data_IF_693223893149
#
_entry.id   IF_693223893149
#
_cell.length_a   1.000
_cell.length_b   1.000
_cell.length_c   1.000
_cell.angle_alpha   90.00
_cell.angle_beta   90.00
_cell.angle_gamma   90.00
#
_symmetry.space_group_name_H-M   'P 1'
#
loop_
_entity.id
_entity.type
_entity.pdbx_description
1 polymer ?
#
# COMPACT_ATOMS: atom_id res chain seq x y z
N UNK A 1 69.26 9.18 32.98
CA UNK A 1 68.70 7.95 33.05
C UNK A 1 68.27 8.32 34.76
N UNK A 2 66.80 8.60 34.48
CA UNK A 2 66.15 8.44 35.99
C UNK A 2 64.58 8.37 35.82
N UNK A 3 64.50 7.71 36.15
CA UNK A 3 63.30 6.93 36.75
C UNK A 3 62.31 7.19 37.54
N UNK A 4 61.03 7.66 37.31
CA UNK A 4 59.73 8.21 38.26
C UNK A 4 58.96 7.02 38.94
N UNK A 5 59.06 6.50 40.40
CA UNK A 5 58.14 6.19 40.60
C UNK A 5 56.93 6.66 40.91
N UNK A 6 55.74 6.59 40.72
CA UNK A 6 54.43 7.39 41.02
C UNK A 6 53.36 6.20 41.80
N UNK A 7 53.11 6.56 43.29
CA UNK A 7 51.93 5.84 44.29
C UNK A 7 50.90 5.86 43.46
N UNK A 8 50.02 4.53 43.30
CA UNK A 8 48.67 4.29 43.27
C UNK A 8 47.98 4.53 44.86
N UNK A 9 47.62 5.13 44.91
CA UNK A 9 46.67 5.42 45.94
C UNK A 9 45.18 4.78 45.93
N UNK A 10 44.75 3.41 46.49
CA UNK A 10 43.56 2.93 46.47
C UNK A 10 42.81 3.62 46.79
N UNK A 11 41.27 4.01 46.74
CA UNK A 11 40.35 4.71 47.28
C UNK A 11 39.33 3.70 47.16
N UNK A 12 38.91 3.09 48.55
CA UNK A 12 37.94 2.43 48.52
C UNK A 12 36.45 3.19 48.60
N UNK A 13 35.95 2.56 47.83
CA UNK A 13 34.41 3.26 48.00
C UNK A 13 33.73 2.21 48.76
N UNK A 14 33.23 2.64 49.95
CA UNK A 14 32.29 1.66 50.38
C UNK A 14 30.64 1.95 49.98
N UNK A 15 30.59 0.30 49.83
CA UNK A 15 28.77 0.37 49.27
C UNK A 15 27.97 0.25 50.37
N UNK A 16 27.16 1.39 49.86
CA UNK A 16 25.36 1.57 50.38
C UNK A 16 24.84 0.52 50.32
N UNK A 17 23.86 0.02 51.65
CA UNK A 17 23.14 -0.91 51.18
C UNK A 17 21.84 -0.89 51.01
N UNK A 18 21.09 -0.91 50.05
CA UNK A 18 19.91 -0.96 50.27
C UNK A 18 19.09 -0.56 48.26
N UNK A 19 19.73 -0.53 47.14
CA UNK A 19 19.17 -0.26 45.56
C UNK A 19 19.38 -1.61 44.76
N UNK A 20 18.03 -2.15 44.62
CA UNK A 20 17.64 -3.19 43.98
C UNK A 20 18.27 -2.79 42.61
N UNK A 21 19.00 -3.53 42.22
CA UNK A 21 19.80 -3.46 40.76
C UNK A 21 18.56 -3.85 40.02
N UNK A 22 17.89 -2.87 38.84
CA UNK A 22 16.66 -3.16 37.90
C UNK A 22 17.66 -3.73 36.60
N UNK A 23 17.33 -4.55 36.31
CA UNK A 23 17.56 -5.11 34.95
C UNK A 23 17.52 -4.15 34.26
N UNK A 24 18.71 -3.76 33.21
CA UNK A 24 19.07 -3.11 31.97
C UNK A 24 17.86 -3.57 31.46
N UNK A 25 17.00 -2.73 30.97
CA UNK A 25 15.88 -3.82 29.69
C UNK A 25 16.68 -3.62 28.68
N UNK A 26 16.84 -4.75 28.13
CA UNK A 26 17.41 -4.77 26.44
C UNK A 26 16.21 -5.38 25.93
N UNK A 27 15.01 -4.59 25.93
CA UNK A 27 14.23 -4.45 25.28
C UNK A 27 14.70 -3.94 23.79
N UNK A 28 14.62 -4.46 22.32
CA UNK A 28 15.40 -4.77 21.25
C UNK A 28 14.88 -2.85 20.94
N UNK A 29 16.21 -2.63 20.83
CA UNK A 29 16.21 -0.94 20.13
C UNK A 29 15.28 -1.02 18.95
N UNK A 30 13.85 -0.81 18.88
CA UNK A 30 13.55 -0.76 17.83
C UNK A 30 14.25 0.78 17.05
N UNK A 31 14.40 0.37 15.53
CA UNK A 31 15.00 1.20 15.16
C UNK A 31 14.52 2.52 14.78
N UNK A 32 14.44 3.47 15.22
CA UNK A 32 14.19 5.05 14.97
C UNK A 32 13.18 5.28 14.14
N UNK A 33 13.34 4.02 13.18
CA UNK A 33 12.45 4.61 11.95
C UNK A 33 10.89 4.09 12.61
N UNK A 34 10.27 4.00 13.33
CA UNK A 34 9.12 3.86 13.83
C UNK A 34 8.42 4.92 13.78
N UNK A 35 8.62 6.40 13.83
CA UNK A 35 7.86 7.31 13.42
C UNK A 35 6.72 7.57 12.14
N UNK A 36 5.75 7.14 12.37
CA UNK A 36 4.39 7.36 11.67
C UNK A 36 4.19 6.04 10.82
N UNK A 37 3.90 5.01 11.17
CA UNK A 37 2.90 4.26 10.85
C UNK A 37 1.38 4.78 11.04
N UNK A 38 1.21 5.79 9.84
CA UNK A 38 -0.52 6.59 10.06
C UNK A 38 -1.53 5.88 9.81
N UNK A 39 -1.60 5.23 8.68
CA UNK A 39 -2.92 4.71 7.88
C UNK A 39 -2.39 3.13 8.02
N UNK A 40 -3.46 2.52 7.58
CA UNK A 40 -3.82 1.22 7.46
C UNK A 40 -4.52 0.66 6.19
N UNK A 41 -4.11 0.00 4.91
CA UNK A 41 -5.02 -0.24 4.01
C UNK A 41 -6.18 -1.65 4.47
N UNK A 42 -7.55 -1.73 4.11
CA UNK A 42 -8.31 -2.83 3.71
C UNK A 42 -8.30 -3.62 3.00
N UNK A 43 -8.64 -4.67 3.00
CA UNK A 43 -9.44 -5.80 2.18
C UNK A 43 -10.61 -4.77 1.97
N UNK A 44 -10.79 -5.66 0.10
CA UNK A 44 -12.21 -5.25 -0.61
C UNK A 44 -13.55 -5.07 0.07
N UNK A 45 -13.96 -4.07 0.62
CA UNK A 45 -15.15 -4.06 1.30
C UNK A 45 -16.32 -4.13 -0.10
N UNK A 46 -16.43 -5.80 -0.64
CA UNK A 46 -17.60 -5.73 -1.77
C UNK A 46 -18.68 -5.75 -1.57
N UNK A 47 -19.58 -4.81 -1.55
CA UNK A 47 -21.31 -4.46 -1.92
C UNK A 47 -22.16 -5.84 -3.13
N UNK A 48 -23.11 -5.94 -2.32
CA UNK A 48 -23.63 -6.65 -2.98
C UNK A 48 -25.05 -5.72 -3.53
N UNK A 49 -24.97 -5.10 -4.54
CA UNK A 49 -25.92 -4.67 -5.67
C UNK A 49 -27.34 -5.10 -5.14
N UNK A 50 -28.52 -4.60 -4.84
CA UNK A 50 -29.61 -4.98 -4.41
C UNK A 50 -30.89 -4.50 -5.50
N UNK A 51 -30.64 -3.84 -6.72
CA UNK A 51 -31.34 -3.44 -7.72
C UNK A 51 -30.41 -3.70 -9.07
N UNK A 52 -30.75 -4.98 -9.91
CA UNK A 52 -30.28 -4.87 -11.15
C UNK A 52 -30.86 -4.16 -12.20
N UNK A 53 -31.09 -3.05 -11.73
CA UNK A 53 -31.84 -2.11 -12.76
C UNK A 53 -31.71 -0.84 -13.00
N UNK A 54 -30.39 -0.24 -12.47
CA UNK A 54 -29.76 0.96 -12.51
C UNK A 54 -28.50 0.47 -14.27
N UNK A 55 -29.29 1.02 -15.04
CA UNK A 55 -28.61 0.14 -16.93
C UNK A 55 -27.28 2.04 -16.85
N UNK A 56 -26.31 2.02 -15.59
CA UNK A 56 -24.94 2.28 -16.44
C UNK A 56 -23.73 2.08 -15.26
N UNK A 57 -22.91 1.14 -16.01
CA UNK A 57 -21.99 0.93 -15.43
C UNK A 57 -21.54 0.19 -14.05
N UNK A 58 -20.69 -1.03 -14.64
CA UNK A 58 -20.04 -2.15 -13.32
C UNK A 58 -21.29 -2.58 -12.37
N UNK A 59 -21.65 -3.54 -12.56
CA UNK A 59 -22.42 -4.39 -11.01
C UNK A 59 -21.71 -4.54 -10.22
N UNK A 60 -20.44 -4.38 -10.13
CA UNK A 60 -19.77 -4.52 -8.64
C UNK A 60 -19.16 -3.38 -7.49
N UNK A 61 -19.75 -3.28 -6.56
CA UNK A 61 -19.34 -1.74 -6.10
C UNK A 61 -18.48 -2.86 -5.00
N UNK A 62 -17.92 -1.45 -4.17
CA UNK A 62 -17.41 -1.44 -2.85
C UNK A 62 -17.30 -0.44 -1.93
N UNK A 63 -17.15 -0.67 -0.75
CA UNK A 63 -17.22 0.84 0.14
C UNK A 63 -15.68 1.75 -0.06
N UNK A 64 -14.62 0.73 -0.87
CA UNK A 64 -13.30 1.65 -0.69
C UNK A 64 -12.66 1.14 -1.75
N UNK A 65 -13.05 0.51 -2.67
CA UNK A 65 -11.95 0.20 -3.64
C UNK A 65 -12.69 0.64 -5.29
N UNK A 66 -12.10 1.14 -6.24
CA UNK A 66 -12.37 0.95 -7.75
C UNK A 66 -11.22 0.74 -8.27
N UNK A 67 -11.51 0.12 -9.51
CA UNK A 67 -10.50 -0.68 -10.22
C UNK A 67 -10.91 -1.83 -10.98
N UNK A 68 -9.70 -2.87 -11.20
CA UNK A 68 -10.44 -4.16 -11.44
C UNK A 68 -8.74 -5.29 -10.78
N UNK A 69 -9.99 -6.35 -10.75
CA UNK A 69 -9.79 -7.32 -9.66
C UNK A 69 -9.75 -9.01 -10.71
N UNK A 70 -8.56 -9.18 -11.47
CA UNK A 70 -8.47 -10.29 -12.34
C UNK A 70 -8.30 -11.68 -10.78
N UNK A 71 -9.84 -12.73 -11.14
CA UNK A 71 -9.48 -13.55 -9.89
C UNK A 71 -9.32 -15.20 -10.72
N UNK A 72 -8.45 -15.80 -10.38
CA UNK A 72 -7.65 -17.01 -10.74
C UNK A 72 -6.58 -17.66 -9.49
N UNK A 73 -5.96 -18.40 -9.78
CA UNK A 73 -4.84 -18.89 -9.38
C UNK A 73 -3.67 -18.18 -9.71
N UNK A 74 -2.40 -18.94 -8.21
CA UNK A 74 -1.32 -18.76 -8.95
C UNK A 74 -0.88 -17.59 -9.12
N UNK A 75 -1.06 -16.25 -9.35
CA UNK A 75 -0.63 -15.10 -9.65
C UNK A 75 0.66 -14.88 -8.60
N UNK A 76 1.55 -14.51 -8.87
CA UNK A 76 2.88 -14.25 -8.36
C UNK A 76 3.71 -12.60 -8.54
N UNK A 77 2.94 -12.15 -9.56
CA UNK A 77 3.22 -10.81 -10.22
C UNK A 77 2.42 -9.57 -10.85
N UNK A 78 2.41 -8.46 -10.25
CA UNK A 78 1.46 -7.62 -10.56
C UNK A 78 2.22 -6.22 -10.78
N UNK A 79 1.93 -5.61 -11.73
CA UNK A 79 2.50 -4.16 -12.48
C UNK A 79 1.39 -3.44 -12.75
N UNK A 80 2.00 -1.98 -12.50
CA UNK A 80 1.00 -1.02 -13.63
C UNK A 80 2.21 0.06 -13.58
N UNK A 81 1.88 1.29 -14.42
CA UNK A 81 2.52 2.76 -14.25
C UNK A 81 1.36 3.59 -14.57
N UNK A 82 1.04 4.26 -13.47
CA UNK A 82 0.26 5.46 -13.65
C UNK A 82 1.39 6.63 -13.99
N UNK A 83 0.54 7.79 -14.44
CA UNK A 83 1.10 9.14 -14.10
C UNK A 83 0.33 10.08 -13.07
N UNK A 84 0.93 10.58 -11.76
CA UNK A 84 0.89 10.66 -10.91
C UNK A 84 -0.55 12.29 -11.29
N UNK A 85 -1.74 11.95 -10.77
CA UNK A 85 -2.69 13.15 -10.70
C UNK A 85 -2.35 14.21 -10.28
N UNK A 86 -2.79 15.55 -10.37
CA UNK A 86 -3.53 16.69 -9.67
C UNK A 86 -5.08 16.19 -8.34
N UNK A 87 -4.55 16.20 -7.31
CA UNK A 87 -6.12 15.85 -6.91
C UNK A 87 -6.47 17.14 -5.68
N UNK A 88 -7.41 17.12 -5.72
CA UNK A 88 -8.16 18.24 -5.32
C UNK A 88 -9.41 17.79 -3.98
N UNK A 89 -9.80 18.18 -3.09
CA UNK A 89 -10.97 17.91 -2.28
C UNK A 89 -10.94 18.69 -1.05
N UNK A 90 -11.86 18.45 0.07
CA UNK A 90 -11.74 19.03 1.67
C UNK A 90 -10.54 18.44 1.82
N UNK A 91 -10.06 19.37 3.04
CA UNK A 91 -9.13 18.85 3.50
C UNK A 91 -9.23 17.86 4.37
N UNK A 92 -7.77 17.17 4.41
CA UNK A 92 -8.06 15.83 4.41
C UNK A 92 -7.71 14.70 3.89
N UNK A 93 -9.21 14.68 2.61
CA UNK A 93 -9.33 14.14 1.84
C UNK A 93 -8.50 13.57 0.91
N UNK A 94 -8.45 12.54 0.75
CA UNK A 94 -7.36 11.56 0.28
C UNK A 94 -7.82 10.19 -0.70
N UNK A 95 -6.90 10.06 -1.70
CA UNK A 95 -7.18 8.81 -1.98
C UNK A 95 -5.42 8.19 -2.42
N UNK A 96 -5.30 6.54 -2.68
CA UNK A 96 -4.59 5.76 -3.07
C UNK A 96 -4.10 5.27 -4.39
N UNK A 97 -3.49 5.03 -4.98
CA UNK A 97 -3.23 4.34 -6.49
C UNK A 97 -2.15 3.06 -6.40
N UNK A 98 -2.62 1.99 -6.24
CA UNK A 98 -1.60 0.94 -6.17
C UNK A 98 -1.80 0.03 -6.96
N UNK A 99 -1.09 -1.71 -6.57
CA UNK A 99 -0.75 -2.78 -7.15
C UNK A 99 -0.67 -3.94 -6.51
N UNK A 100 -1.52 -4.89 -6.29
CA UNK A 100 -1.48 -5.97 -5.55
C UNK A 100 -1.75 -7.10 -5.91
N UNK A 101 -1.45 -8.35 -5.12
CA UNK A 101 -1.93 -9.42 -4.95
C UNK A 101 -2.72 -9.75 -3.77
N UNK A 102 -3.77 -10.48 -4.27
CA UNK A 102 -5.21 -10.59 -2.83
C UNK A 102 -5.83 -9.49 -1.75
N UNK A 103 -6.90 -9.99 -1.16
CA UNK A 103 -7.71 -9.01 -0.46
C UNK A 103 -9.22 -8.52 -1.03
N UNK A 104 -9.11 -9.64 -2.13
CA UNK A 104 -10.19 -9.62 -2.74
C UNK A 104 -10.89 -10.93 -2.29
N UNK A 105 -11.26 -12.23 -3.08
CA UNK A 105 -11.57 -13.33 -2.58
C UNK A 105 -10.87 -13.91 -1.46
N UNK A 106 -9.65 -13.43 -1.65
CA UNK A 106 -8.75 -13.75 -0.50
C UNK A 106 -8.07 -13.09 1.31
N UNK A 107 -9.04 -13.09 1.68
CA UNK A 107 -9.23 -11.89 2.47
C UNK A 107 -7.99 -12.01 3.96
N UNK A 108 -6.97 -13.17 4.09
CA UNK A 108 -6.22 -13.19 4.83
C UNK A 108 -4.84 -12.60 4.53
N UNK A 109 -4.41 -11.71 3.46
CA UNK A 109 -3.35 -11.25 3.52
C UNK A 109 -3.82 -10.05 2.13
N UNK A 110 -2.85 -9.41 1.52
CA UNK A 110 -2.49 -8.52 0.78
C UNK A 110 -1.38 -8.36 0.48
N UNK A 111 -0.19 -8.68 -0.66
CA UNK A 111 0.94 -7.88 -0.78
C UNK A 111 0.54 -6.50 -1.79
N UNK A 112 0.87 -5.64 -1.59
CA UNK A 112 0.65 -4.22 -2.72
C UNK A 112 2.06 -3.54 -1.58
N UNK A 113 1.52 -2.04 -3.04
CA UNK A 113 2.20 -1.07 -3.00
C UNK A 113 1.95 -0.17 -4.19
N UNK A 114 2.20 1.22 -3.43
CA UNK A 114 1.58 2.25 -4.51
C UNK A 114 2.17 3.70 -3.95
N UNK A 115 0.99 4.70 -4.10
CA UNK A 115 1.22 6.53 -3.79
C UNK A 115 0.13 6.47 -3.15
N UNK A 116 -0.36 6.97 -1.64
CA UNK A 116 -1.02 7.88 -1.67
C UNK A 116 -1.04 9.60 -2.07
N UNK A 117 -2.25 10.09 -2.43
CA UNK A 117 -2.07 11.75 -2.66
C UNK A 117 -3.46 12.19 -1.86
N UNK A 118 -2.89 13.65 -1.04
CA UNK A 118 -3.63 14.01 -0.36
C UNK A 118 -4.32 15.52 -1.24
N UNK A 119 -5.17 16.43 -0.93
CA UNK A 119 -6.02 17.38 -1.35
C UNK A 119 -4.58 18.56 -1.16
N UNK A 120 -3.88 18.28 0.19
CA UNK A 120 -3.26 19.08 0.38
C UNK A 120 -1.96 19.23 -0.81
N UNK A 121 -1.97 18.53 -1.53
CA UNK A 121 -0.78 18.28 -2.59
C UNK A 121 0.36 17.82 -2.24
N UNK A 122 0.46 17.31 -0.78
CA UNK A 122 1.37 15.84 -0.66
C UNK A 122 1.07 14.50 -1.09
N UNK A 123 2.38 13.81 -0.73
CA UNK A 123 2.41 12.42 -1.50
C UNK A 123 2.86 11.50 -0.05
N UNK A 124 2.50 10.17 -0.42
CA UNK A 124 3.29 9.15 0.39
C UNK A 124 3.69 7.87 -0.89
N UNK A 125 4.56 7.77 -0.60
CA UNK A 125 4.80 6.14 -1.43
C UNK A 125 4.88 5.10 -0.72
N UNK A 126 4.02 3.69 -0.94
CA UNK A 126 4.37 2.94 0.38
C UNK A 126 4.52 1.66 0.20
N UNK A 127 4.75 0.69 0.75
CA UNK A 127 4.42 -0.65 0.69
C UNK A 127 3.83 -1.50 2.09
N UNK A 128 3.15 -2.58 1.41
CA UNK A 128 2.63 -3.29 2.81
C UNK A 128 2.12 -4.25 2.26
N UNK A 129 2.31 -5.42 3.50
CA UNK A 129 1.51 -6.81 3.69
C UNK A 129 0.96 -7.00 4.96
N UNK A 130 -0.63 -7.27 4.31
CA UNK A 130 -2.00 -6.59 5.73
C UNK A 130 -1.82 -8.55 5.76
N UNK A 131 -2.23 -8.59 7.23
CA UNK A 131 -2.23 -7.32 8.32
C UNK A 131 -1.25 -6.59 8.84
N UNK A 132 -0.59 -6.39 8.73
CA UNK A 132 0.45 -5.28 9.05
C UNK A 132 0.17 -4.06 8.85
N UNK A 133 0.91 -3.25 8.91
CA UNK A 133 0.79 -1.73 8.76
C UNK A 133 1.37 -1.06 7.16
N UNK A 134 0.82 -0.25 6.78
CA UNK A 134 1.45 0.38 5.63
C UNK A 134 2.62 1.13 6.05
N UNK A 135 3.76 0.77 5.30
CA UNK A 135 5.54 1.43 5.45
C UNK A 135 6.13 2.85 4.27
N UNK A 136 6.22 3.62 4.61
CA UNK A 136 6.36 4.89 3.53
C UNK A 136 7.82 4.51 3.45
N UNK A 137 8.12 4.63 2.01
CA UNK A 137 9.78 4.47 1.55
C UNK A 137 10.00 5.94 1.90
N UNK A 138 10.87 6.61 2.42
CA UNK A 138 11.35 7.83 3.00
C UNK A 138 11.82 8.89 2.04
N UNK A 139 13.00 7.70 0.95
CA UNK A 139 13.65 8.40 0.03
C UNK A 139 13.26 8.27 -1.41
N UNK A 140 11.69 8.71 -1.32
CA UNK A 140 11.37 8.51 -3.20
C UNK A 140 10.23 9.36 -2.88
N UNK A 141 10.70 10.38 -4.21
CA UNK A 141 9.89 11.81 -4.30
C UNK A 141 8.85 11.15 -5.48
N UNK A 142 8.20 12.12 -5.02
CA UNK A 142 6.63 11.89 -6.01
C UNK A 142 6.46 13.39 -6.68
N UNK A 143 5.83 13.85 -7.41
CA UNK A 143 5.45 14.64 -8.14
C UNK A 143 4.09 15.01 -9.38
N UNK A 144 3.26 15.82 -9.12
CA UNK A 144 2.03 15.60 -10.53
C UNK A 144 3.05 15.42 -11.65
N UNK A 145 2.64 14.42 -12.44
CA UNK A 145 2.56 14.52 -13.71
C UNK A 145 3.95 13.36 -13.86
N UNK A 146 4.74 12.63 -12.31
CA UNK A 146 5.40 11.50 -12.51
C UNK A 146 4.91 10.55 -13.13
N UNK A 147 5.89 9.75 -13.71
CA UNK A 147 5.50 8.13 -14.02
C UNK A 147 5.83 7.69 -13.08
N UNK A 148 4.50 6.76 -12.33
CA UNK A 148 5.19 5.87 -11.77
C UNK A 148 5.43 4.42 -11.53
N UNK A 149 6.08 3.87 -11.90
CA UNK A 149 6.05 1.89 -12.55
C UNK A 149 5.70 1.25 -10.88
N UNK A 150 4.55 0.70 -10.50
CA UNK A 150 4.63 -0.09 -9.23
C UNK A 150 4.49 -1.74 -9.57
N UNK A 151 5.40 -2.80 -8.52
CA UNK A 151 5.53 -3.69 -9.04
C UNK A 151 5.43 -4.52 -7.69
N UNK A 152 4.85 -5.56 -7.47
CA UNK A 152 4.46 -6.86 -6.43
C UNK A 152 5.44 -7.98 -7.17
N UNK A 153 5.89 -8.78 -6.36
CA UNK A 153 6.23 -9.88 -7.07
C UNK A 153 6.95 -11.23 -5.62
N UNK A 154 5.44 -11.90 -6.33
CA UNK A 154 5.41 -12.98 -4.84
C UNK A 154 6.28 -14.18 -4.81
N UNK A 155 7.48 -14.18 -4.33
CA UNK A 155 8.27 -15.14 -4.45
C UNK A 155 8.10 -16.86 -3.54
N UNK A 156 6.89 -16.86 -2.64
CA UNK A 156 6.24 -17.60 -2.22
C UNK A 156 5.19 -16.90 -1.28
N UNK A 157 3.71 -17.68 -0.74
CA UNK A 157 3.11 -17.28 -0.36
C UNK A 157 3.18 -16.32 1.08
N UNK A 158 4.51 -16.31 1.53
CA UNK A 158 4.74 -15.69 2.79
C UNK A 158 5.93 -14.79 2.49
N UNK A 159 6.70 -14.96 0.86
CA UNK A 159 7.91 -14.07 0.62
C UNK A 159 7.69 -13.07 -0.35
N UNK A 160 7.66 -12.03 -0.74
CA UNK A 160 8.03 -11.18 -2.33
C UNK A 160 8.44 -9.95 -1.77
N UNK A 161 8.50 -9.36 -2.74
CA UNK A 161 9.06 -8.22 -3.15
C UNK A 161 8.18 -6.84 -3.75
N UNK A 162 8.05 -5.42 -3.21
CA UNK A 162 7.32 -4.35 -3.34
C UNK A 162 8.48 -3.16 -3.90
N UNK A 163 8.17 -2.69 -4.78
CA UNK A 163 9.20 -1.76 -5.62
C UNK A 163 8.24 -0.88 -6.23
N UNK A 164 8.66 0.31 -6.33
CA UNK A 164 8.27 1.48 -6.71
C UNK A 164 9.41 2.15 -7.37
N UNK A 165 9.19 2.19 -8.84
CA UNK A 165 9.86 3.20 -9.81
C UNK A 165 9.62 4.31 -10.39
N UNK A 166 10.28 5.63 -10.10
CA UNK A 166 9.81 6.51 -10.97
C UNK A 166 10.49 6.78 -12.01
N UNK A 167 9.79 6.87 -12.53
CA UNK A 167 10.29 6.32 -14.65
C UNK A 167 10.80 8.39 -14.96
N UNK A 168 10.67 8.98 -14.32
CA UNK A 168 10.97 10.53 -14.59
C UNK A 168 12.47 10.75 -13.84
N UNK A 169 12.19 10.47 -13.03
CA UNK A 169 13.70 11.21 -11.77
C UNK A 169 14.48 9.76 -11.56
N UNK A 170 14.06 8.55 -12.56
CA UNK A 170 14.98 7.54 -12.43
C UNK A 170 15.13 6.59 -11.13
N UNK A 171 14.31 7.49 -10.31
CA UNK A 171 14.19 6.91 -8.54
C UNK A 171 13.97 5.25 -8.49
N UNK A 172 14.64 4.86 -7.73
CA UNK A 172 13.83 3.00 -7.40
C UNK A 172 13.68 2.96 -5.76
N UNK A 173 12.78 2.50 -5.66
CA UNK A 173 13.00 1.96 -4.26
C UNK A 173 11.99 0.69 -4.00
N UNK A 174 12.88 -0.69 -3.08
CA UNK A 174 12.55 -1.89 -2.80
C UNK A 174 12.31 -2.09 -1.68
N UNK A 175 11.10 -2.83 -1.09
CA UNK A 175 11.08 -3.53 -0.18
C UNK A 175 11.19 -5.05 -0.50
N UNK A 176 11.79 -5.97 0.50
CA UNK A 176 11.77 -7.30 0.72
C UNK A 176 11.34 -8.12 2.02
N UNK A 177 9.51 -8.76 1.70
CA UNK A 177 9.08 -9.48 2.60
C UNK A 177 9.88 -10.48 2.93
N UNK A 178 10.51 -10.99 4.19
CA UNK A 178 11.22 -12.46 4.50
C UNK A 178 10.37 -12.96 5.62
N UNK A 179 9.53 -12.50 6.37
CA UNK A 179 8.83 -12.54 7.59
C UNK A 179 7.29 -12.15 7.57
N UNK A 180 6.58 -12.73 7.21
CA UNK A 180 5.06 -12.27 6.75
C UNK A 180 3.99 -12.73 7.75
N UNK A 181 3.35 -11.40 8.32
CA UNK A 181 2.31 -11.86 9.46
C UNK A 181 1.70 -12.92 9.02
N UNK A 182 0.97 -13.03 7.55
CA UNK A 182 -0.37 -13.68 7.20
C UNK A 182 0.43 -14.53 5.70
N UNK A 183 -0.24 -15.18 5.34
CA UNK A 183 -0.29 -16.30 3.85
C UNK A 183 -0.81 -15.74 2.79
N UNK A 184 -0.46 -15.39 1.63
CA UNK A 184 -1.24 -15.32 0.26
C UNK A 184 -2.14 -16.34 -0.08
N UNK A 185 -3.45 -16.21 -0.59
CA UNK A 185 -3.70 -17.26 -1.42
C UNK A 185 -3.25 -17.53 -2.81
N UNK A 186 -2.91 -16.38 -3.51
CA UNK A 186 -2.47 -16.22 -4.69
C UNK A 186 -3.71 -15.99 -5.43
N UNK A 187 -4.63 -15.87 -5.17
CA UNK A 187 -6.09 -15.62 -6.30
C UNK A 187 -6.46 -14.28 -6.69
N UNK A 188 -5.79 -13.56 -6.17
CA UNK A 188 -6.24 -12.15 -7.02
C UNK A 188 -5.24 -11.62 -7.39
N UNK A 189 -5.24 -10.69 -8.77
CA UNK A 189 -4.05 -9.82 -8.69
C UNK A 189 -5.25 -8.26 -9.44
N UNK A 190 -4.66 -7.44 -8.91
CA UNK A 190 -5.19 -5.98 -9.10
C UNK A 190 -4.81 -4.83 -9.14
N UNK A 191 -5.28 -3.74 -9.72
CA UNK A 191 -5.06 -2.66 -10.15
C UNK A 191 -6.13 -1.60 -9.69
N UNK A 192 -6.05 -0.68 -8.22
CA UNK A 192 -6.69 -0.20 -7.78
C UNK A 192 -6.76 1.08 -6.81
N UNK A 193 -7.71 2.24 -6.99
CA UNK A 193 -7.37 3.41 -6.49
C UNK A 193 -8.78 3.19 -5.59
N UNK A 194 -8.36 3.73 -4.25
CA UNK A 194 -8.95 3.73 -2.82
C UNK A 194 -9.39 4.55 -1.73
N UNK A 195 -10.68 5.09 -1.23
CA UNK A 195 -10.47 5.45 0.03
C UNK A 195 -10.01 4.60 0.96
N UNK A 196 -8.86 4.79 1.73
CA UNK A 196 -8.41 3.88 2.62
C UNK A 196 -8.19 4.38 4.01
N UNK A 197 -8.05 4.08 5.11
CA UNK A 197 -8.24 4.06 6.53
C UNK A 197 -6.77 4.62 7.11
N UNK A 198 -7.70 5.77 7.35
CA UNK A 198 -6.58 6.70 8.00
C UNK A 198 -7.13 7.48 9.57
N UNK A 199 -6.29 7.29 10.79
CA UNK A 199 -6.85 7.54 11.94
C UNK A 199 -7.60 6.79 12.83
N UNK A 200 -8.10 6.05 12.07
CA UNK A 200 -9.47 4.88 12.68
C UNK A 200 -10.70 4.86 11.78
N UNK A 201 -10.69 5.88 10.70
CA UNK A 201 -12.02 5.82 10.11
C UNK A 201 -11.45 6.11 8.28
N UNK A 202 -12.18 5.94 7.21
CA UNK A 202 -11.98 6.20 6.27
C UNK A 202 -11.75 7.54 5.81
N UNK A 203 -11.02 7.81 4.80
CA UNK A 203 -10.84 9.36 4.49
C UNK A 203 -11.71 9.40 3.49
N UNK A 204 -11.95 10.92 3.17
CA UNK A 204 -12.91 11.19 2.44
C UNK A 204 -12.48 11.21 0.96
N UNK A 205 -13.05 10.71 -0.17
CA UNK A 205 -12.50 10.57 -1.54
C UNK A 205 -11.93 11.18 -2.03
N UNK A 206 -10.82 11.88 -2.31
CA UNK A 206 -10.09 12.94 -3.09
C UNK A 206 -10.88 12.61 -4.20
N UNK A 207 -10.66 14.04 -5.12
CA UNK A 207 -10.80 14.49 -6.83
C UNK A 207 -9.39 14.17 -6.99
N UNK A 208 -9.20 12.81 -7.59
CA UNK A 208 -8.07 12.52 -8.73
C UNK A 208 -8.55 12.78 -10.09
N UNK A 209 -9.48 13.23 -10.42
CA UNK A 209 -9.95 13.32 -11.88
C UNK A 209 -9.71 12.15 -12.69
N UNK A 210 -8.71 11.34 -12.76
CA UNK A 210 -8.88 10.07 -13.94
C UNK A 210 -7.29 9.78 -13.38
N UNK A 211 -7.03 8.34 -13.11
CA UNK A 211 -5.47 7.70 -12.32
C UNK A 211 -5.70 6.48 -14.00
N UNK A 212 -5.25 6.26 -14.66
CA UNK A 212 -4.58 4.79 -15.45
C UNK A 212 -3.53 4.52 -15.09
N UNK A 213 -3.71 2.85 -14.82
CA UNK A 213 -2.29 1.71 -14.84
C UNK A 213 -2.08 1.80 -16.27
N UNK A 214 -0.99 2.36 -17.03
CA UNK A 214 -1.27 1.63 -18.04
C UNK A 214 0.23 0.51 -17.73
N UNK A 215 0.41 -0.01 -18.91
CA UNK A 215 1.60 -1.32 -19.32
C UNK A 215 0.69 -2.36 -17.70
N UNK A 216 -0.54 -2.37 -17.15
CA UNK A 216 -1.13 -3.54 -17.02
C UNK A 216 -0.84 -4.83 -17.29
N UNK A 217 0.35 -5.76 -15.99
CA UNK A 217 0.94 -6.91 -16.52
C UNK A 217 0.64 -7.53 -15.27
N UNK A 218 0.05 -8.82 -14.80
CA UNK A 218 -0.04 -9.80 -14.46
C UNK A 218 0.65 -11.03 -14.88
N UNK A 219 1.14 -11.65 -14.06
CA UNK A 219 2.33 -13.09 -14.27
C UNK A 219 1.66 -14.18 -13.22
N UNK A 220 1.74 -15.57 -13.41
CA UNK A 220 1.72 -16.32 -12.60
C UNK A 220 1.98 -17.85 -13.20
N UNK A 221 1.48 -19.11 -12.75
CA UNK A 221 1.96 -20.19 -13.01
C UNK A 221 1.31 -20.24 -14.54
N UNK A 222 0.46 -19.79 -15.15
CA UNK A 222 -0.31 -19.58 -17.02
C UNK A 222 0.09 -18.89 -17.04
N UNK A 223 1.30 -18.20 -17.03
CA UNK A 223 2.20 -17.19 -17.60
C UNK A 223 1.66 -15.98 -17.64
N UNK A 224 1.79 -14.78 -18.19
CA UNK A 224 1.70 -13.36 -18.43
C UNK A 224 0.26 -13.14 -19.46
N UNK A 225 -0.50 -11.97 -18.77
CA UNK A 225 -1.16 -11.20 -19.28
C UNK A 225 -1.73 -10.11 -19.06
N UNK A 226 -2.33 -9.28 -19.94
CA UNK A 226 -2.66 -7.78 -19.13
C UNK A 226 -3.78 -7.89 -18.53
N UNK A 227 -4.96 -7.09 -18.20
CA UNK A 227 -6.31 -7.34 -16.80
C UNK A 227 -7.59 -7.58 -18.35
N UNK A 228 -7.32 -7.56 -19.05
CA UNK A 228 -8.96 -8.25 -19.86
C UNK A 228 -9.11 -9.88 -19.19
N UNK A 229 -10.80 -9.12 -19.13
CA UNK A 229 -11.43 -10.11 -18.51
C UNK A 229 -11.34 -10.09 -16.94
N UNK A 230 -10.70 -9.21 -16.70
CA UNK A 230 -10.90 -8.87 -14.91
C UNK A 230 -12.28 -7.92 -14.70
N UNK A 231 -12.41 -8.53 -12.99
CA UNK A 231 -13.40 -7.90 -12.72
C UNK A 231 -13.70 -6.23 -12.79
N UNK A 232 -14.73 -5.34 -13.41
CA UNK A 232 -14.62 -4.41 -12.61
C UNK A 232 -15.05 -3.86 -11.41
N UNK A 233 -14.42 -2.96 -10.94
CA UNK A 233 -15.15 -2.82 -9.16
C UNK A 233 -15.18 -0.97 -9.30
N UNK A 234 -16.83 -0.81 -8.91
CA UNK A 234 -16.66 1.16 -8.08
C UNK A 234 -16.41 0.99 -6.87
N UNK A 235 -16.11 2.41 -6.85
CA UNK A 235 -16.63 2.55 -5.35
C UNK A 235 -18.07 3.40 -5.22
N UNK A 236 -18.84 3.09 -4.03
CA UNK A 236 -20.36 3.17 -4.07
C UNK A 236 -20.58 2.96 -2.43
N UNK A 237 -20.32 4.04 -1.76
CA UNK A 237 -20.90 3.48 -0.24
C UNK A 237 -21.91 3.20 0.21
N UNK A 238 -23.09 3.02 -0.75
CA UNK A 238 -24.10 2.98 -0.66
C UNK A 238 -24.98 2.45 -1.63
N UNK A 239 -24.43 0.52 -2.02
CA UNK A 239 -24.83 -0.24 -2.85
C UNK A 239 -24.87 0.34 -4.78
N UNK A 240 -24.27 1.10 -4.77
CA UNK A 240 -24.77 1.75 -6.30
C UNK A 240 -25.07 2.99 -6.42
N UNK A 241 -26.08 3.60 -5.13
CA UNK A 241 -27.26 4.45 -5.40
C UNK A 241 -26.46 5.83 -5.69
N UNK A 242 -24.99 6.10 -4.87
CA UNK A 242 -23.98 6.96 -5.29
C UNK A 242 -22.61 6.09 -5.89
N UNK A 243 -22.06 6.33 -6.92
CA UNK A 243 -20.98 6.33 -7.23
C UNK A 243 -19.75 7.38 -7.03
N UNK A 244 -18.09 6.68 -6.57
CA UNK A 244 -17.40 8.34 -6.29
C UNK A 244 -16.50 7.39 -7.26
N UNK A 245 -16.55 6.48 -7.49
CA UNK A 245 -15.11 6.23 -8.79
C UNK A 245 -15.76 5.47 -9.72
N UNK A 246 -15.15 5.46 -10.75
CA UNK A 246 -15.68 3.89 -11.87
C UNK A 246 -14.08 3.62 -12.24
N UNK A 247 -14.41 2.62 -13.03
CA UNK A 247 -13.53 1.52 -13.06
C UNK A 247 -13.87 1.23 -14.92
N UNK A 248 -12.77 1.10 -15.29
CA UNK A 248 -13.04 0.52 -16.90
C UNK A 248 -11.52 -0.37 -16.98
N UNK A 249 -11.36 -1.39 -18.14
CA UNK A 249 -10.56 -1.97 -18.51
C UNK A 249 -10.39 -1.99 -20.20
N UNK A 250 -8.88 -2.04 -20.92
CA UNK A 250 -8.32 -2.66 -22.14
C UNK A 250 -7.43 -3.33 -22.31
N UNK A 251 -7.18 -3.65 -22.74
CA UNK A 251 -5.97 -5.23 -23.04
C UNK A 251 -4.80 -4.67 -22.17
N UNK A 252 -4.10 -3.80 -22.02
CA UNK A 252 -3.21 -3.05 -21.53
C UNK A 252 -3.20 -2.07 -20.18
N UNK A 253 -4.51 -1.85 -19.88
CA UNK A 253 -4.23 -0.79 -19.04
C UNK A 253 -6.00 -0.56 -18.13
N UNK A 254 -6.06 -0.42 -17.14
CA UNK A 254 -7.21 0.03 -16.49
C UNK A 254 -7.11 1.40 -15.60
N UNK A 255 -8.35 1.50 -16.38
CA UNK A 255 -8.79 3.39 -16.00
C UNK A 255 -9.77 3.44 -14.48
N UNK A 256 -9.44 4.41 -13.75
CA UNK A 256 -10.31 4.77 -12.62
C UNK A 256 -10.74 6.56 -12.35
N UNK A 257 -11.91 6.47 -12.79
CA UNK A 257 -12.28 7.82 -12.77
C UNK A 257 -13.06 8.32 -11.62
N UNK A 258 -12.68 9.92 -11.18
CA UNK A 258 -13.77 10.10 -10.09
C UNK A 258 -14.61 10.77 -10.62
N UNK A 259 -15.87 10.37 -10.45
CA UNK A 259 -17.24 10.88 -9.73
C UNK A 259 -17.90 10.92 -9.15
N UNK A 260 -17.79 11.46 -7.89
CA UNK A 260 -18.21 12.34 -7.16
C UNK A 260 -18.51 13.60 -7.46
N UNK A 261 -19.72 13.67 -6.66
CA UNK A 261 -19.97 15.46 -6.94
C UNK A 261 -19.83 16.13 -5.24
#
# INVERSE_FOLDING_TARGET
MKFTLFLAAASLALAAPGTKLTPRDTSPVVPRSARRAKYSSHPNQRLWSLDSEARTKNDQYSGNWAGAVQIGSGYNKVQGTITVPEVSGADGAAASAWVGIDGDTCQTAILQTGISFYADGSFDAWYEWIPDYAYSFSNFDVSVGDQIRMTVDASSKTKGVATLENLTTNQKVTHSFTNTPSTLCETNAEWIVEAFQEGGSQVDLANFGTVTFTNAVVSGTKGTSGPSGAQIIDISPDQGQTVQAVGSITSNSVTVKYVGN
#
